data_IF_008536164349
#
_entry.id   IF_008536164349
#
_cell.length_a   1.000
_cell.length_b   1.000
_cell.length_c   1.000
_cell.angle_alpha   90.00
_cell.angle_beta   90.00
_cell.angle_gamma   90.00
#
_symmetry.space_group_name_H-M   'P 1'
#
loop_
_entity.id
_entity.type
_entity.pdbx_description
1 polymer ?
#
# COMPACT_ATOMS: atom_id res chain seq x y z
N UNK A 1 -8.59 1.88 36.41
CA UNK A 1 -8.00 2.94 35.69
C UNK A 1 -7.35 1.47 34.39
N UNK A 2 -7.43 0.12 34.45
CA UNK A 2 -7.28 -0.33 33.57
C UNK A 2 -7.57 -0.58 32.18
N UNK A 3 -9.54 -0.60 32.59
CA UNK A 3 -10.56 -0.53 31.58
C UNK A 3 -10.40 1.46 30.85
N UNK A 4 -10.21 2.20 31.22
CA UNK A 4 -9.76 3.09 30.97
C UNK A 4 -8.42 3.25 30.19
N UNK A 5 -7.62 2.47 30.25
CA UNK A 5 -6.26 2.71 28.91
C UNK A 5 -6.93 2.00 28.30
N UNK A 6 -7.33 0.40 27.91
CA UNK A 6 -7.51 -0.47 27.02
C UNK A 6 -8.99 0.20 26.31
N UNK A 7 -9.48 1.15 27.03
CA UNK A 7 -10.49 1.97 26.09
C UNK A 7 -9.86 3.05 25.36
N UNK A 8 -8.95 3.66 25.84
CA UNK A 8 -7.71 4.58 25.04
C UNK A 8 -7.05 4.08 24.18
N UNK A 9 -6.48 3.02 24.58
CA UNK A 9 -5.94 2.02 23.83
C UNK A 9 -6.63 1.56 22.17
N UNK A 10 -7.96 1.42 22.18
CA UNK A 10 -8.39 1.50 21.03
C UNK A 10 -9.04 2.69 20.55
N UNK A 11 -8.79 3.87 20.44
CA UNK A 11 -8.49 5.05 20.11
C UNK A 11 -9.46 6.15 20.77
N UNK A 12 -10.17 5.85 22.34
CA UNK A 12 -11.07 6.22 22.31
C UNK A 12 -10.49 8.00 23.50
N UNK A 13 -11.25 8.76 23.48
CA UNK A 13 -10.39 9.90 24.57
C UNK A 13 -10.97 9.73 26.02
N UNK A 14 -10.33 10.11 26.97
CA UNK A 14 -9.97 9.61 28.09
C UNK A 14 -9.92 10.84 29.02
N UNK A 15 -10.38 11.13 30.09
CA UNK A 15 -9.66 12.02 30.68
C UNK A 15 -8.35 11.84 32.03
N UNK A 16 -7.55 10.58 31.59
CA UNK A 16 -6.89 10.88 31.85
C UNK A 16 -5.41 11.31 31.01
N UNK A 17 -5.61 12.00 30.14
CA UNK A 17 -4.71 12.50 29.05
C UNK A 17 -5.71 13.70 28.21
N UNK A 18 -5.64 15.07 28.81
CA UNK A 18 -6.49 15.99 28.39
C UNK A 18 -5.71 16.15 27.39
N UNK A 19 -4.54 16.19 27.32
CA UNK A 19 -3.94 16.96 26.45
C UNK A 19 -2.64 15.63 25.20
N UNK A 20 -3.08 15.52 24.29
CA UNK A 20 -2.75 14.33 23.85
C UNK A 20 -2.33 12.84 24.18
N UNK A 21 -1.08 12.87 24.85
CA UNK A 21 -0.87 12.09 25.67
C UNK A 21 0.45 12.19 26.85
N UNK A 22 0.04 13.61 27.55
CA UNK A 22 0.27 13.62 28.90
C UNK A 22 -0.61 13.71 29.83
N UNK A 23 -0.45 13.43 30.68
CA UNK A 23 -0.93 12.69 31.83
C UNK A 23 -1.42 13.74 32.42
N UNK A 24 -2.99 14.11 33.42
CA UNK A 24 -3.40 14.87 33.82
C UNK A 24 -2.18 15.34 35.05
N UNK A 25 -2.58 16.42 35.44
CA UNK A 25 -1.63 17.37 36.30
C UNK A 25 -1.92 16.70 38.04
N UNK A 26 -3.28 16.33 38.05
CA UNK A 26 -3.86 16.39 39.14
C UNK A 26 -3.39 14.82 39.54
N UNK A 27 -2.94 13.93 38.67
CA UNK A 27 -2.65 12.81 38.58
C UNK A 27 -1.44 12.68 39.02
N UNK A 28 -0.69 13.25 38.17
CA UNK A 28 0.78 13.19 38.31
C UNK A 28 1.56 13.14 39.88
N UNK A 29 1.11 13.42 40.71
CA UNK A 29 1.44 13.41 42.24
C UNK A 29 1.02 12.34 42.97
N UNK A 30 0.24 11.49 42.02
CA UNK A 30 -0.70 10.40 43.14
C UNK A 30 0.39 9.17 42.67
N UNK A 31 0.82 9.25 41.47
CA UNK A 31 1.41 8.06 40.91
C UNK A 31 2.78 7.63 41.47
N UNK A 32 3.39 6.55 41.06
CA UNK A 32 4.83 6.22 41.38
C UNK A 32 5.78 6.89 39.88
N UNK A 33 6.79 7.07 40.08
CA UNK A 33 7.48 7.94 38.74
C UNK A 33 7.73 6.55 37.40
N UNK A 34 7.74 4.97 37.89
CA UNK A 34 7.46 4.09 37.04
C UNK A 34 6.11 3.94 36.13
N UNK A 35 5.19 4.16 37.19
CA UNK A 35 4.00 4.28 36.53
C UNK A 35 3.51 5.00 35.92
N UNK A 36 3.99 6.67 36.10
CA UNK A 36 3.93 7.56 35.05
C UNK A 36 4.17 7.62 33.81
N UNK A 37 5.93 6.84 33.95
CA UNK A 37 6.31 6.86 32.56
C UNK A 37 5.47 5.84 31.65
N UNK A 38 4.99 4.80 32.29
CA UNK A 38 4.31 3.83 32.00
C UNK A 38 2.99 4.04 31.01
N UNK A 39 2.38 4.92 31.52
CA UNK A 39 1.23 5.41 31.62
C UNK A 39 1.57 6.24 30.16
N UNK A 40 2.70 7.22 29.78
CA UNK A 40 2.43 8.73 29.24
C UNK A 40 3.38 7.71 27.53
N UNK A 41 3.58 6.56 27.95
CA UNK A 41 4.36 5.35 26.92
C UNK A 41 2.90 4.75 26.48
N UNK A 42 2.19 4.18 26.90
CA UNK A 42 1.21 3.74 26.57
C UNK A 42 0.16 4.74 26.37
N UNK A 43 -0.03 6.05 26.66
CA UNK A 43 -0.67 7.21 25.49
C UNK A 43 -0.21 7.64 24.79
N UNK A 44 1.24 7.61 24.39
CA UNK A 44 1.79 7.67 23.37
C UNK A 44 1.70 6.70 21.94
N UNK A 45 1.42 5.52 22.42
CA UNK A 45 0.80 4.51 21.06
C UNK A 45 -0.53 4.62 20.88
N UNK A 46 -1.25 5.09 22.37
CA UNK A 46 -2.79 5.29 21.95
C UNK A 46 -3.05 6.38 21.21
N UNK A 47 -2.32 7.64 21.45
CA UNK A 47 -2.22 9.24 20.76
C UNK A 47 -1.67 8.54 18.68
N UNK A 48 -0.89 7.83 18.91
CA UNK A 48 -0.47 7.95 17.35
C UNK A 48 -1.17 6.72 16.67
N UNK A 49 -1.91 5.59 17.18
CA UNK A 49 -2.86 5.11 16.90
C UNK A 49 -4.31 6.18 16.14
N UNK A 50 -5.05 6.62 17.13
CA UNK A 50 -5.50 7.78 16.56
C UNK A 50 -5.38 8.78 15.90
N UNK A 51 -4.23 9.21 16.03
CA UNK A 51 -4.22 9.89 14.28
C UNK A 51 -3.89 9.25 13.48
N UNK A 52 -2.86 7.76 13.01
CA UNK A 52 -3.19 7.12 12.27
C UNK A 52 -4.80 6.99 11.51
N UNK A 53 -5.45 6.58 12.36
CA UNK A 53 -6.58 6.25 11.86
C UNK A 53 -7.83 7.26 11.89
N UNK A 54 -7.66 8.81 12.26
CA UNK A 54 -7.94 9.39 11.64
C UNK A 54 -7.48 10.38 10.50
N UNK A 55 -6.08 10.10 10.19
CA UNK A 55 -5.36 9.96 8.33
C UNK A 55 -6.36 9.60 7.73
N UNK A 56 -6.11 7.59 8.27
CA UNK A 56 -6.79 6.74 7.37
C UNK A 56 -8.25 7.37 6.53
N UNK A 57 -9.47 7.61 7.98
CA UNK A 57 -10.45 8.54 7.48
C UNK A 57 -10.37 9.09 6.78
N UNK A 58 -9.69 10.41 6.38
CA UNK A 58 -9.42 11.49 5.78
C UNK A 58 -9.13 11.11 4.51
N UNK A 59 -8.03 10.28 4.13
CA UNK A 59 -6.99 9.79 2.73
C UNK A 59 -8.37 9.10 1.98
N UNK A 60 -8.90 8.03 3.28
CA UNK A 60 -10.29 7.02 2.38
C UNK A 60 -11.34 7.99 1.24
N UNK A 61 -11.22 9.43 1.40
CA UNK A 61 -12.02 10.42 0.53
C UNK A 61 -11.36 10.56 -0.31
N UNK A 62 -9.86 10.33 -0.62
CA UNK A 62 -8.72 11.21 -1.95
C UNK A 62 -9.90 10.21 -2.85
N UNK A 63 -9.79 11.01 -4.52
CA UNK A 63 -9.83 10.43 -5.63
C UNK A 63 -8.79 9.25 -6.24
N UNK A 64 -7.62 9.29 -5.63
CA UNK A 64 -6.95 8.73 -6.03
C UNK A 64 -6.98 7.31 -5.72
N UNK A 65 -7.42 6.01 -6.54
CA UNK A 65 -7.11 4.61 -6.22
C UNK A 65 -5.89 4.25 -5.30
N UNK A 66 -4.75 4.39 -5.43
CA UNK A 66 -4.19 4.15 -4.56
C UNK A 66 -3.37 4.16 -3.29
N UNK A 67 -4.22 5.75 -2.78
CA UNK A 67 -4.12 6.15 -1.55
C UNK A 67 -5.00 5.58 -0.92
N UNK A 68 -6.70 5.51 -1.66
CA UNK A 68 -7.55 4.27 -1.13
C UNK A 68 -6.98 3.04 -0.72
N UNK A 69 -6.19 2.00 -1.92
CA UNK A 69 -5.94 0.52 -1.60
C UNK A 69 -4.70 0.77 -0.43
N UNK A 70 -3.82 2.03 -0.27
CA UNK A 70 -3.32 2.11 0.76
C UNK A 70 -4.10 1.87 2.09
N UNK A 71 -4.51 2.84 1.91
CA UNK A 71 -5.57 3.16 3.30
C UNK A 71 -6.59 1.72 3.98
N UNK A 72 -7.16 1.19 2.69
CA UNK A 72 -7.87 -0.13 2.67
C UNK A 72 -6.46 -0.80 3.41
N UNK A 73 -5.54 -1.44 3.64
CA UNK A 73 -4.83 -2.37 3.53
C UNK A 73 -4.10 -2.09 4.62
N UNK A 74 -4.04 -0.31 4.98
CA UNK A 74 -3.69 -0.38 6.72
C UNK A 74 -4.77 -0.52 7.51
N UNK A 75 -5.95 -0.16 7.35
CA UNK A 75 -6.94 -0.29 8.29
C UNK A 75 -7.78 -1.53 8.31
N UNK A 76 -7.12 -2.57 7.29
CA UNK A 76 -6.66 -3.98 7.53
C UNK A 76 -5.74 -4.44 8.34
N UNK A 77 -4.71 -4.26 8.31
CA UNK A 77 -3.41 -4.36 8.84
C UNK A 77 -3.56 -4.11 10.41
N UNK A 78 -4.58 -2.97 10.82
CA UNK A 78 -4.58 -2.70 12.32
C UNK A 78 -5.67 -3.05 12.88
N UNK A 79 -6.57 -3.67 12.11
CA UNK A 79 -7.83 -4.32 13.09
C UNK A 79 -7.32 -5.78 12.78
N UNK A 80 -6.63 -6.17 12.27
CA UNK A 80 -6.45 -8.00 12.15
C UNK A 80 -5.46 -8.09 13.31
N UNK A 81 -4.01 -7.19 13.20
CA UNK A 81 -3.11 -7.55 14.75
C UNK A 81 -3.35 -6.25 15.83
N UNK A 82 -3.61 -4.80 15.84
CA UNK A 82 -3.56 -4.12 16.91
C UNK A 82 -5.03 -4.14 17.14
N UNK A 83 -5.80 -3.73 16.64
CA UNK A 83 -7.60 -3.89 17.35
C UNK A 83 -7.72 -5.91 17.92
N UNK A 84 -7.07 -6.60 17.44
CA UNK A 84 -7.60 -8.13 18.02
C UNK A 84 -6.33 -8.13 18.95
N UNK A 85 -5.08 -7.82 19.16
CA UNK A 85 -4.31 -7.49 20.36
C UNK A 85 -5.17 -6.92 21.73
N UNK A 86 -5.58 -5.57 21.41
CA UNK A 86 -6.35 -4.67 22.53
C UNK A 86 -7.18 -5.98 23.39
N UNK A 87 -7.95 -6.47 21.84
CA UNK A 87 -9.32 -7.71 22.50
C UNK A 87 -8.71 -8.57 23.11
N UNK A 88 -7.60 -9.12 22.73
CA UNK A 88 -7.00 -10.50 23.22
C UNK A 88 -6.60 -10.24 24.97
N UNK A 89 -6.13 -9.02 24.76
CA UNK A 89 -5.99 -8.47 26.24
C UNK A 89 -6.48 -8.24 27.25
N UNK A 90 -7.77 -7.41 26.81
CA UNK A 90 -9.39 -7.14 27.31
C UNK A 90 -9.51 -8.70 27.91
N UNK A 91 -9.46 -10.10 27.13
CA UNK A 91 -9.96 -11.13 27.55
C UNK A 91 -9.64 -12.06 28.19
N UNK A 92 -7.90 -11.13 28.39
CA UNK A 92 -6.89 -11.61 29.27
C UNK A 92 -7.37 -11.74 30.66
N UNK A 93 -7.45 -10.48 30.61
CA UNK A 93 -7.69 -9.39 31.90
C UNK A 93 -8.94 -9.77 32.73
N UNK A 94 -10.54 -10.52 31.56
CA UNK A 94 -11.50 -10.77 31.99
C UNK A 94 -11.64 -12.44 32.85
N UNK A 95 -10.48 -12.88 31.76
CA UNK A 95 -10.26 -14.47 32.33
C UNK A 95 -9.72 -14.40 33.48
N UNK A 96 -9.09 -13.47 34.11
CA UNK A 96 -7.95 -13.77 34.99
C UNK A 96 -6.85 -14.92 34.69
N UNK A 97 -6.44 -14.34 33.30
CA UNK A 97 -5.27 -15.59 32.97
C UNK A 97 -4.38 -15.29 33.96
N UNK A 98 -3.66 -16.34 34.60
CA UNK A 98 -2.34 -16.11 35.64
C UNK A 98 -1.13 -15.35 34.88
N UNK A 99 -0.80 -15.65 33.82
CA UNK A 99 0.35 -14.65 32.88
C UNK A 99 0.25 -13.49 32.93
N UNK A 100 -0.83 -13.05 32.95
CA UNK A 100 -1.25 -11.39 33.33
C UNK A 100 -1.91 -10.69 34.41
N UNK A 101 -2.61 -11.54 35.18
CA UNK A 101 -3.69 -10.62 36.46
C UNK A 101 -2.75 -12.10 37.54
N UNK A 102 -2.41 -10.97 38.33
CA UNK A 102 -2.12 -11.35 39.45
C UNK A 102 -2.87 -11.59 40.53
N UNK A 103 -2.26 -12.34 42.11
CA UNK A 103 -3.08 -12.59 42.95
C UNK A 103 -3.92 -11.67 43.35
N UNK A 104 -5.40 -11.32 43.59
CA UNK A 104 -6.59 -10.05 43.93
C UNK A 104 -7.04 -9.57 43.32
N UNK A 105 -6.52 -10.10 41.70
CA UNK A 105 -6.89 -9.05 40.60
C UNK A 105 -6.70 -7.91 39.89
N UNK A 106 -5.10 -8.02 40.33
CA UNK A 106 -4.65 -6.95 39.90
C UNK A 106 -3.97 -7.17 38.79
N UNK A 107 -3.64 -5.97 37.80
CA UNK A 107 -2.83 -5.78 36.92
C UNK A 107 -1.88 -5.53 36.40
N UNK A 108 -0.61 -5.65 36.52
CA UNK A 108 0.64 -4.35 36.44
C UNK A 108 0.34 -3.63 35.16
N UNK A 109 0.55 -2.27 35.02
CA UNK A 109 0.93 -1.67 34.00
C UNK A 109 2.35 -2.04 33.40
N UNK A 110 3.12 -2.43 33.63
CA UNK A 110 4.20 -3.01 33.41
C UNK A 110 4.14 -3.95 31.92
N UNK A 111 3.07 -4.83 32.81
CA UNK A 111 3.10 -5.95 32.20
C UNK A 111 2.20 -5.60 30.40
N UNK A 112 1.11 -4.69 30.89
CA UNK A 112 0.41 -4.21 29.67
C UNK A 112 0.95 -3.17 28.41
N UNK A 113 2.25 -2.81 29.37
CA UNK A 113 3.03 -2.20 28.55
C UNK A 113 4.05 -2.31 27.75
N UNK A 114 4.20 -3.69 28.09
CA UNK A 114 5.27 -4.81 27.66
C UNK A 114 4.60 -5.44 26.61
N UNK A 115 3.26 -5.58 26.81
CA UNK A 115 2.45 -6.07 25.68
C UNK A 115 2.52 -5.44 24.08
N UNK A 116 1.86 -4.23 24.56
CA UNK A 116 1.74 -3.05 23.06
C UNK A 116 3.00 -2.31 23.09
N UNK A 117 4.33 -3.16 22.89
CA UNK A 117 5.34 -2.12 23.12
C UNK A 117 6.19 -2.40 21.75
N UNK A 118 5.51 -3.98 21.26
CA UNK A 118 5.45 -4.01 19.85
C UNK A 118 5.01 -3.10 18.60
N UNK A 119 4.28 -2.56 19.28
CA UNK A 119 3.52 -1.43 18.39
C UNK A 119 4.14 0.20 18.36
N UNK A 120 5.15 0.45 19.14
CA UNK A 120 5.72 1.66 19.48
C UNK A 120 6.30 2.26 18.33
N UNK A 121 7.32 1.32 17.35
CA UNK A 121 7.70 1.53 16.43
C UNK A 121 7.23 1.62 15.19
N UNK A 122 6.19 0.53 14.63
CA UNK A 122 5.45 0.51 13.74
C UNK A 122 4.13 1.67 13.55
N UNK A 123 4.02 2.30 14.97
CA UNK A 123 2.84 3.15 14.82
C UNK A 123 3.39 4.18 14.80
N UNK A 124 4.63 4.77 15.34
CA UNK A 124 5.61 5.65 14.95
C UNK A 124 6.05 6.13 13.36
N UNK A 125 6.35 4.80 12.96
CA UNK A 125 6.78 5.02 11.42
C UNK A 125 5.60 5.54 10.36
N UNK A 126 4.28 4.85 10.72
CA UNK A 126 3.34 5.08 10.06
C UNK A 126 2.57 6.19 10.25
N UNK A 127 2.61 6.59 11.68
CA UNK A 127 2.12 8.15 11.91
C UNK A 127 3.08 9.14 11.28
N UNK A 128 4.27 9.27 10.80
CA UNK A 128 5.25 9.56 9.88
C UNK A 128 4.91 9.49 8.24
N UNK A 129 4.45 8.35 7.92
CA UNK A 129 3.98 8.15 6.63
C UNK A 129 2.51 8.94 6.05
N UNK A 130 1.74 8.97 7.35
CA UNK A 130 0.46 9.86 7.52
C UNK A 130 0.68 11.16 7.21
N UNK A 131 1.81 11.76 7.97
CA UNK A 131 2.00 12.99 7.78
C UNK A 131 2.53 13.38 6.83
N UNK A 132 3.20 12.66 5.91
CA UNK A 132 3.74 12.95 4.22
C UNK A 132 2.77 12.47 3.10
N UNK A 133 1.86 11.46 3.63
CA UNK A 133 0.41 11.89 2.28
C UNK A 133 -0.39 13.04 3.04
N UNK A 134 -0.44 13.45 3.37
CA UNK A 134 -1.12 14.72 4.12
C UNK A 134 -0.90 15.50 3.60
N UNK A 135 0.77 15.76 3.62
CA UNK A 135 0.95 17.15 3.21
C UNK A 135 1.15 17.04 1.79
N UNK A 136 1.14 15.73 0.85
CA UNK A 136 1.64 16.12 -0.81
C UNK A 136 -0.28 15.83 -1.23
N UNK A 137 -1.03 16.90 -1.84
CA UNK A 137 -1.65 16.65 -2.25
C UNK A 137 -2.43 16.03 -3.31
N UNK A 138 -1.43 15.46 -4.30
CA UNK A 138 -1.40 15.15 -5.27
C UNK A 138 -0.14 13.77 -5.44
N UNK A 139 -0.89 12.39 -5.19
CA UNK A 139 0.48 11.00 -5.38
C UNK A 139 0.08 10.29 -6.29
N UNK A 140 1.29 10.40 -7.06
CA UNK A 140 1.59 9.63 -8.10
C UNK A 140 1.87 8.05 -8.11
N UNK A 141 1.77 7.05 -8.71
CA UNK A 141 1.54 5.69 -8.31
C UNK A 141 3.15 5.58 -7.86
N UNK A 142 4.08 5.97 -9.27
CA UNK A 142 5.52 6.00 -9.14
C UNK A 142 6.24 6.40 -7.36
N UNK A 143 6.24 7.71 -7.44
CA UNK A 143 7.09 8.22 -6.19
C UNK A 143 6.19 7.26 -4.63
N UNK A 144 5.06 6.65 -5.47
CA UNK A 144 4.26 6.55 -3.71
C UNK A 144 4.92 4.95 -3.61
N UNK A 145 5.13 4.38 -4.83
CA UNK A 145 5.64 2.54 -4.76
C UNK A 145 7.06 2.96 -4.13
N UNK A 146 8.28 4.12 -4.90
CA UNK A 146 8.99 3.71 -4.51
C UNK A 146 9.54 4.10 -2.52
N UNK A 147 8.52 5.46 -2.24
CA UNK A 147 8.57 5.56 -0.22
C UNK A 147 8.07 4.81 -0.18
N UNK A 148 7.09 3.77 -0.40
CA UNK A 148 6.90 2.45 0.50
C UNK A 148 8.11 1.23 0.90
N UNK A 149 8.21 1.22 -0.99
CA UNK A 149 9.32 -0.19 -1.03
C UNK A 149 10.90 0.67 -0.10
N UNK A 150 11.53 2.24 -0.35
CA UNK A 150 12.14 2.46 0.65
C UNK A 150 12.08 2.71 2.24
N UNK A 151 10.83 3.05 2.73
CA UNK A 151 10.69 2.58 4.16
C UNK A 151 10.33 1.33 4.53
N UNK A 152 10.09 0.26 3.59
CA UNK A 152 9.94 -1.72 3.92
C UNK A 152 11.44 -1.73 4.28
N UNK A 153 12.58 -1.19 3.75
CA UNK A 153 14.52 -0.79 3.87
C UNK A 153 14.67 -0.79 5.09
N UNK A 154 14.65 -1.20 6.22
CA UNK A 154 14.15 -0.73 7.99
C UNK A 154 14.83 -2.29 8.62
N UNK A 155 15.77 -1.82 9.71
CA UNK A 155 16.10 -2.95 10.68
C UNK A 155 15.27 -3.59 11.71
N UNK A 156 13.99 -3.16 11.37
CA UNK A 156 13.01 -3.39 12.27
C UNK A 156 12.12 -3.80 11.53
N UNK A 157 11.91 -5.69 11.79
CA UNK A 157 10.92 -6.83 11.09
C UNK A 157 9.60 -6.29 10.97
N UNK A 158 8.92 -5.72 12.10
CA UNK A 158 7.69 -5.37 11.93
C UNK A 158 7.12 -4.56 11.29
N UNK A 159 7.71 -3.35 11.19
CA UNK A 159 7.99 -2.11 10.23
C UNK A 159 7.95 -2.33 8.73
N UNK A 160 9.35 -3.33 8.46
CA UNK A 160 9.82 -3.97 7.10
C UNK A 160 8.45 -4.35 6.33
N UNK A 161 7.91 -5.53 7.32
CA UNK A 161 6.42 -6.17 6.71
C UNK A 161 5.26 -5.44 6.71
N UNK A 162 5.37 -4.33 7.56
CA UNK A 162 4.34 -3.63 7.35
C UNK A 162 3.82 -2.70 5.92
N UNK A 163 5.25 -2.23 5.88
CA UNK A 163 5.59 -1.35 4.77
C UNK A 163 5.50 -2.43 3.24
N UNK A 164 5.91 -3.20 3.10
CA UNK A 164 5.81 -3.74 2.42
C UNK A 164 4.47 -4.55 1.97
N UNK A 165 3.26 -5.26 3.04
CA UNK A 165 2.29 -5.27 2.55
C UNK A 165 1.32 -4.53 1.83
N UNK A 166 1.98 -2.88 2.75
CA UNK A 166 1.34 -1.64 2.12
C UNK A 166 1.83 -1.77 0.39
N UNK A 167 3.47 -1.94 0.10
CA UNK A 167 3.67 -1.49 -1.07
C UNK A 167 2.86 -2.70 -2.46
N UNK A 168 2.54 -3.91 -1.76
CA UNK A 168 1.85 -5.07 -2.38
C UNK A 168 0.51 -4.38 -2.97
N UNK A 169 -0.26 -3.76 -1.96
CA UNK A 169 -1.21 -3.08 -2.14
C UNK A 169 -1.53 -2.43 -3.02
N UNK A 170 -0.62 -1.37 -3.25
CA UNK A 170 -0.22 -0.44 -4.01
C UNK A 170 0.42 -0.67 -5.44
N UNK A 171 1.01 -1.48 -5.75
CA UNK A 171 1.32 -1.91 -6.95
C UNK A 171 0.68 -2.97 -7.33
N UNK A 172 -0.84 -3.76 -7.09
CA UNK A 172 -1.70 -4.40 -7.51
C UNK A 172 -2.71 -3.84 -8.43
N UNK A 173 -2.87 -2.37 -7.50
CA UNK A 173 -3.74 -1.31 -8.44
C UNK A 173 -2.80 -0.77 -9.49
N UNK A 174 -1.71 -0.77 -9.30
CA UNK A 174 -0.54 -0.55 -10.69
C UNK A 174 -0.72 -1.41 -11.54
N UNK A 175 -0.75 -2.21 -11.27
CA UNK A 175 -0.64 -3.30 -12.12
C UNK A 175 -2.01 -4.32 -12.81
N UNK A 176 -3.04 -3.90 -11.99
CA UNK A 176 -4.18 -3.48 -12.64
C UNK A 176 -4.84 -2.45 -13.93
N UNK A 177 -4.04 -1.36 -13.80
CA UNK A 177 -3.89 -0.50 -14.79
C UNK A 177 -2.66 -1.45 -16.13
N UNK A 178 -1.79 -1.57 -15.27
CA UNK A 178 -0.77 -2.01 -16.54
C UNK A 178 -1.34 -2.72 -17.29
N UNK A 179 -2.38 -3.56 -16.73
CA UNK A 179 -2.98 -4.79 -17.50
C UNK A 179 -3.74 -3.96 -18.58
N UNK A 180 -4.43 -3.26 -17.96
CA UNK A 180 -6.02 -2.14 -18.74
C UNK A 180 -4.98 -1.39 -20.20
N UNK A 181 -3.99 -1.25 -20.20
CA UNK A 181 -2.55 -0.12 -20.95
C UNK A 181 -2.08 -1.81 -21.59
N UNK A 182 -1.39 -2.79 -21.32
CA UNK A 182 -1.27 -3.83 -21.97
C UNK A 182 -1.63 -4.75 -22.74
N UNK A 183 -3.40 -5.04 -22.08
CA UNK A 183 -3.92 -5.78 -23.08
C UNK A 183 -4.91 -5.03 -23.84
N UNK A 184 -5.74 -4.23 -22.98
CA UNK A 184 -6.86 -3.65 -23.26
C UNK A 184 -6.40 -2.26 -24.36
N UNK A 185 -5.29 -1.91 -23.88
CA UNK A 185 -4.98 -0.31 -24.94
C UNK A 185 -6.37 1.03 -24.08
N UNK A 186 -6.23 0.33 -23.06
CA UNK A 186 -7.43 1.14 -22.35
C UNK A 186 -6.45 2.72 -21.41
N UNK A 187 -6.56 3.63 -21.30
CA UNK A 187 -6.16 4.61 -20.11
C UNK A 187 -7.21 4.96 -19.54
N UNK A 188 -6.76 4.85 -18.04
CA UNK A 188 -7.55 5.35 -17.03
C UNK A 188 -7.87 7.30 -17.23
N UNK A 189 -8.98 7.58 -17.12
CA UNK A 189 -9.24 8.75 -16.72
C UNK A 189 -9.06 9.97 -15.79
N UNK A 190 -8.50 9.05 -14.64
CA UNK A 190 -8.15 9.56 -13.52
C UNK A 190 -6.54 9.86 -12.88
N UNK A 191 -6.30 8.49 -13.54
CA UNK A 191 -4.97 8.20 -13.15
C UNK A 191 -4.33 7.45 -14.41
N UNK A 192 -3.73 8.53 -15.54
CA UNK A 192 -3.27 7.71 -16.30
C UNK A 192 -1.84 7.14 -16.35
N UNK A 193 -1.54 6.10 -16.84
CA UNK A 193 -0.26 5.54 -16.85
C UNK A 193 0.52 6.53 -18.58
N UNK A 194 0.12 6.82 -19.21
CA UNK A 194 0.43 7.20 -20.67
C UNK A 194 -0.72 8.62 -21.22
N UNK A 195 -0.41 9.40 -21.96
CA UNK A 195 -0.98 10.10 -22.26
C UNK A 195 -1.56 9.74 -23.29
N UNK A 196 -2.46 10.11 -24.31
CA UNK A 196 -3.52 10.36 -24.99
C UNK A 196 -2.34 9.69 -26.24
N UNK A 197 -0.84 9.80 -26.58
CA UNK A 197 -0.61 9.40 -27.44
C UNK A 197 0.35 8.35 -27.24
N UNK A 198 0.07 7.57 -25.55
CA UNK A 198 0.20 6.52 -25.32
C UNK A 198 1.97 6.94 -24.78
N UNK A 199 2.23 7.93 -24.60
CA UNK A 199 3.34 8.05 -24.45
C UNK A 199 3.50 8.17 -22.56
N UNK A 200 4.74 7.30 -22.57
CA UNK A 200 4.57 6.81 -20.65
C UNK A 200 5.18 7.90 -19.90
N UNK A 201 4.10 8.70 -18.86
CA UNK A 201 4.03 9.25 -17.74
C UNK A 201 5.36 8.93 -16.97
N UNK A 202 6.12 9.87 -16.85
CA UNK A 202 7.56 9.02 -16.35
C UNK A 202 7.27 9.03 -14.51
N UNK A 203 6.32 10.14 -13.65
CA UNK A 203 5.78 10.10 -12.80
C UNK A 203 4.70 8.74 -12.20
N UNK A 204 4.53 8.10 -13.04
CA UNK A 204 3.34 6.94 -13.15
C UNK A 204 4.23 5.86 -12.79
N UNK A 205 5.28 5.68 -13.35
CA UNK A 205 6.43 4.46 -12.94
C UNK A 205 7.32 4.52 -11.90
N UNK A 206 6.88 3.37 -11.30
CA UNK A 206 8.50 3.08 -9.88
C UNK A 206 9.64 3.29 -10.33
N UNK A 207 10.58 3.40 -9.87
CA UNK A 207 12.25 3.90 -9.87
C UNK A 207 12.48 2.10 -9.77
N UNK A 208 11.78 1.08 -9.48
CA UNK A 208 12.35 -0.46 -9.69
C UNK A 208 12.48 -1.10 -10.84
N UNK A 209 11.42 -0.20 -12.05
CA UNK A 209 11.36 -1.01 -13.26
C UNK A 209 12.55 -0.19 -14.04
N UNK A 210 13.16 -1.66 -14.85
CA UNK A 210 14.52 -1.56 -15.90
C UNK A 210 14.20 -0.56 -17.13
N UNK A 211 14.65 0.50 -17.86
CA UNK A 211 14.82 1.13 -18.84
C UNK A 211 14.04 0.22 -19.48
N UNK A 212 14.39 -1.14 -19.85
CA UNK A 212 14.42 -1.80 -20.68
C UNK A 212 12.65 -2.33 -20.60
N UNK A 213 12.23 -2.49 -20.05
CA UNK A 213 10.98 -2.67 -19.41
C UNK A 213 9.82 -1.70 -19.64
N UNK A 214 10.25 -0.45 -19.51
CA UNK A 214 9.46 0.64 -19.68
C UNK A 214 9.56 1.06 -21.72
N UNK A 215 10.59 1.01 -22.18
CA UNK A 215 10.84 0.67 -23.73
C UNK A 215 9.79 -0.31 -23.81
N UNK A 216 9.25 -1.70 -23.68
CA UNK A 216 8.57 -2.80 -23.82
C UNK A 216 7.56 -2.20 -23.54
N UNK A 217 6.75 -1.63 -22.61
CA UNK A 217 5.73 -1.25 -22.16
C UNK A 217 4.77 -0.53 -22.80
N UNK A 218 6.22 0.25 -23.43
CA UNK A 218 5.76 1.80 -24.39
C UNK A 218 5.39 1.24 -25.94
N UNK A 219 6.52 0.52 -26.33
CA UNK A 219 5.89 -0.22 -27.65
C UNK A 219 5.19 -0.85 -27.59
N UNK A 220 4.55 -1.74 -26.83
CA UNK A 220 3.25 -2.37 -26.77
C UNK A 220 2.21 -2.03 -26.40
N UNK A 221 2.02 -0.73 -25.69
CA UNK A 221 0.69 0.30 -24.64
C UNK A 221 0.66 0.67 -26.62
N UNK A 222 1.49 1.16 -26.60
CA UNK A 222 1.34 2.00 -27.98
C UNK A 222 0.75 1.48 -29.28
N UNK A 223 1.17 0.24 -29.35
CA UNK A 223 0.84 -0.80 -31.02
C UNK A 223 -0.56 -1.30 -30.77
N UNK A 224 -0.91 -1.83 -29.10
CA UNK A 224 -2.78 -2.30 -28.99
C UNK A 224 -3.73 -0.70 -28.70
N UNK A 225 -3.05 0.17 -28.27
CA UNK A 225 -3.58 1.17 -28.03
C UNK A 225 -3.94 1.96 -29.17
N UNK A 226 -3.60 1.91 -30.80
CA UNK A 226 -3.33 2.29 -31.85
C UNK A 226 -4.33 1.94 -32.37
N UNK A 227 -4.45 0.48 -32.64
CA UNK A 227 -5.33 -0.95 -33.03
C UNK A 227 -6.85 -0.41 -32.33
N UNK A 228 -6.80 -0.02 -31.04
CA UNK A 228 -7.82 0.26 -30.70
C UNK A 228 -8.51 1.31 -30.88
N UNK A 229 -8.09 2.31 -31.59
CA UNK A 229 -8.12 3.81 -30.96
C UNK A 229 -9.11 3.68 -32.72
N UNK A 230 -8.16 2.83 -33.49
CA UNK A 230 -8.75 3.09 -35.27
C UNK A 230 -10.34 1.86 -35.16
N UNK A 231 -10.41 1.57 -34.32
CA UNK A 231 -11.18 0.20 -34.18
C UNK A 231 -10.86 -1.01 -35.72
N UNK A 232 -9.59 -1.48 -35.34
CA UNK A 232 -9.38 -2.09 -36.17
C UNK A 232 -10.05 -3.40 -36.46
N UNK A 233 -10.53 -3.84 -37.61
CA UNK A 233 -11.11 -5.30 -37.37
C UNK A 233 -10.69 -6.11 -37.04
N UNK A 234 -9.88 -6.88 -36.58
CA UNK A 234 -8.71 -7.85 -35.72
C UNK A 234 -8.16 -7.17 -34.61
N UNK A 235 -8.60 -7.29 -33.49
CA UNK A 235 -8.12 -7.22 -32.43
C UNK A 235 -7.60 -8.14 -32.00
N UNK A 236 -6.81 -8.04 -30.24
CA UNK A 236 -6.01 -9.00 -29.81
C UNK A 236 -6.79 -10.26 -30.05
N UNK A 237 -6.62 -11.29 -29.55
CA UNK A 237 -7.30 -12.51 -29.13
C UNK A 237 -7.89 -12.23 -27.94
N UNK A 238 -8.94 -13.07 -27.54
CA UNK A 238 -8.90 -12.96 -25.97
C UNK A 238 -8.91 -14.22 -25.54
N UNK A 239 -7.78 -15.22 -26.05
CA UNK A 239 -7.40 -16.26 -25.40
C UNK A 239 -5.98 -15.50 -24.93
N UNK A 240 -4.97 -14.67 -25.94
CA UNK A 240 -3.86 -14.33 -25.68
C UNK A 240 -3.94 -13.07 -24.63
N UNK A 241 -4.99 -12.65 -24.48
CA UNK A 241 -5.33 -11.55 -23.74
C UNK A 241 -5.47 -11.64 -22.32
N UNK A 242 -6.21 -12.78 -22.31
CA UNK A 242 -5.95 -13.97 -20.93
C UNK A 242 -5.24 -14.43 -20.49
N UNK A 243 -3.97 -14.96 -21.40
CA UNK A 243 -2.81 -15.49 -20.50
C UNK A 243 -2.25 -14.38 -20.46
N UNK A 244 -2.19 -12.97 -21.07
CA UNK A 244 -1.11 -12.01 -20.67
C UNK A 244 -1.51 -11.47 -19.48
N UNK A 245 -3.06 -11.13 -19.39
CA UNK A 245 -3.45 -11.24 -17.65
C UNK A 245 -3.05 -11.48 -16.75
N UNK A 246 -3.15 -12.88 -16.87
CA UNK A 246 -2.45 -13.89 -15.65
C UNK A 246 -0.85 -14.02 -15.87
N UNK A 247 -0.19 -13.94 -16.63
CA UNK A 247 1.15 -13.35 -16.16
C UNK A 247 1.55 -12.39 -15.70
N UNK A 248 0.98 -11.46 -15.67
CA UNK A 248 0.93 -9.95 -15.22
C UNK A 248 0.77 -10.35 -13.66
N UNK A 249 -0.32 -10.65 -12.95
CA UNK A 249 -1.10 -10.88 -12.26
C UNK A 249 -0.19 -11.69 -11.38
N UNK A 250 0.56 -12.71 -11.55
CA UNK A 250 1.36 -12.96 -10.83
C UNK A 250 3.09 -12.32 -10.33
N UNK A 251 3.38 -11.37 -11.38
CA UNK A 251 4.23 -11.07 -10.66
C UNK A 251 3.98 -9.47 -9.92
N UNK A 252 4.96 -8.75 -9.75
CA UNK A 252 4.88 -7.40 -9.00
C UNK A 252 6.42 -6.54 -9.42
N UNK A 253 6.35 -5.50 -9.77
CA UNK A 253 7.44 -4.53 -10.20
C UNK A 253 8.42 -4.22 -9.46
N UNK A 254 8.19 -4.75 -7.56
CA UNK A 254 8.80 -4.94 -6.60
C UNK A 254 10.17 -6.18 -7.52
N UNK A 255 9.52 -7.73 -7.93
CA UNK A 255 10.82 -8.24 -8.70
C UNK A 255 10.76 -8.19 -10.12
N UNK A 256 12.21 -7.59 -9.81
CA UNK A 256 12.66 -6.95 -11.65
C UNK A 256 12.97 -8.02 -12.50
N UNK A 257 13.62 -9.11 -12.36
CA UNK A 257 13.74 -10.23 -13.00
C UNK A 257 12.63 -10.79 -13.47
N UNK A 258 11.59 -11.09 -12.91
CA UNK A 258 10.50 -12.05 -13.14
C UNK A 258 9.50 -11.20 -14.12
N UNK A 259 9.86 -9.83 -13.80
CA UNK A 259 8.67 -8.87 -14.03
C UNK A 259 9.21 -8.26 -15.19
N UNK A 260 10.94 -8.20 -15.86
CA UNK A 260 11.03 -8.24 -16.68
C UNK A 260 11.08 -9.25 -18.37
N UNK A 261 10.96 -10.45 -17.56
CA UNK A 261 10.93 -11.85 -17.90
C UNK A 261 9.18 -11.73 -18.78
N UNK A 262 8.58 -11.45 -17.88
CA UNK A 262 6.81 -11.31 -18.46
C UNK A 262 6.56 -10.06 -19.12
N UNK A 263 6.93 -9.17 -19.10
CA UNK A 263 7.09 -7.88 -19.80
C UNK A 263 7.99 -8.46 -21.45
N UNK A 264 9.02 -8.71 -21.40
CA UNK A 264 9.18 -9.37 -22.76
C UNK A 264 8.64 -10.76 -23.37
N UNK A 265 7.94 -11.21 -22.59
CA UNK A 265 7.15 -12.49 -23.32
C UNK A 265 5.93 -11.68 -23.78
N UNK A 266 5.69 -10.67 -23.01
CA UNK A 266 3.97 -10.34 -23.74
C UNK A 266 4.76 -9.37 -25.00
N UNK A 267 5.68 -8.58 -24.83
CA UNK A 267 6.15 -7.88 -26.20
C UNK A 267 6.34 -8.70 -27.58
N UNK A 268 7.25 -10.19 -27.22
CA UNK A 268 7.02 -11.27 -27.75
C UNK A 268 5.78 -11.76 -28.64
N UNK A 269 4.95 -12.65 -28.00
CA UNK A 269 3.67 -12.40 -28.38
C UNK A 269 2.73 -11.48 -29.09
N UNK A 270 3.16 -10.23 -28.73
CA UNK A 270 2.18 -9.29 -29.12
C UNK A 270 2.80 -9.09 -30.84
N UNK A 271 4.11 -8.94 -30.51
CA UNK A 271 5.10 -8.65 -31.98
C UNK A 271 4.91 -9.66 -33.17
N UNK A 272 4.90 -11.06 -32.72
CA UNK A 272 4.27 -12.05 -33.72
C UNK A 272 3.17 -11.50 -34.36
N UNK A 273 1.84 -11.51 -33.37
CA UNK A 273 0.46 -11.14 -33.80
C UNK A 273 0.25 -9.72 -34.85
N UNK A 274 1.21 -8.84 -34.57
CA UNK A 274 1.15 -7.59 -35.20
C UNK A 274 1.72 -8.26 -36.82
N UNK A 275 2.67 -8.99 -36.74
CA UNK A 275 3.32 -9.27 -37.72
C UNK A 275 2.52 -10.20 -38.88
N UNK A 276 1.26 -11.14 -38.16
CA UNK A 276 0.62 -12.09 -38.92
C UNK A 276 -0.83 -11.63 -38.57
N UNK A 277 -1.06 -10.21 -38.65
CA UNK A 277 -2.50 -9.80 -38.71
C UNK A 277 -2.62 -8.32 -39.71
N UNK A 278 -1.39 -7.27 -39.21
CA UNK A 278 -1.55 -6.31 -39.48
C UNK A 278 -0.17 -5.58 -40.15
N UNK A 279 0.73 -5.80 -39.79
CA UNK A 279 1.81 -5.35 -40.66
C UNK A 279 2.54 -6.77 -41.39
N UNK A 280 1.59 -7.71 -42.08
CA UNK A 280 1.48 -8.66 -43.12
C UNK A 280 2.75 -8.20 -44.13
N UNK A 281 3.57 -8.92 -44.56
CA UNK A 281 4.74 -8.89 -45.72
C UNK A 281 4.24 -7.90 -47.32
N UNK A 282 3.42 -8.54 -47.21
CA UNK A 282 2.53 -7.94 -48.36
C UNK A 282 1.87 -6.45 -48.01
N UNK A 283 1.52 -6.09 -46.96
CA UNK A 283 1.26 -4.42 -46.15
C UNK A 283 2.64 -3.84 -46.64
N UNK A 284 3.82 -4.55 -46.10
CA UNK A 284 5.25 -3.49 -46.01
C UNK A 284 5.67 -3.47 -46.89
N UNK A 285 5.44 -4.60 -48.14
CA UNK A 285 5.95 -4.40 -49.44
C UNK A 285 5.66 -3.65 -50.28
N UNK A 286 4.06 -3.57 -49.89
CA UNK A 286 3.04 -2.43 -50.58
C UNK A 286 3.12 -0.80 -50.52
N UNK A 287 3.58 -0.45 -49.11
CA UNK A 287 3.94 0.43 -48.19
C UNK A 287 5.16 0.83 -48.75
N UNK A 288 6.30 0.07 -49.10
CA UNK A 288 7.93 0.48 -49.01
C UNK A 288 7.82 0.86 -50.98
N UNK A 289 7.12 0.10 -51.92
CA UNK A 289 6.93 0.71 -53.11
C UNK A 289 5.78 1.70 -53.60
N UNK A 290 5.46 2.12 -52.70
CA UNK A 290 4.35 3.83 -52.42
C UNK A 290 5.41 4.56 -52.24
N UNK A 291 6.39 4.60 -51.59
CA UNK A 291 7.64 5.77 -50.83
C UNK A 291 8.73 5.91 -52.41
#
# INVERSE_FOLDING_TARGET
>A
MIAEILLLLTGHSSSLFPEDHTLNKDLSPLLHPGEKQCLESLGLIAYRYRKVKTSCSRLQKSPSRYICALVASLSQILKQEYEALVVETEAKVLKRDPLLVANGAFVPLSSVRAIFSAWDAPLAALSTLMDDLESDKEWKAGPLIDMLLSRSKTGVHRVAEIFAQLSVAVQSVWRSHLTALLVHGSLSESEPLATKDYTLIESSFPSCISPQSLELIAYVGRAIGTIKAVKWQKQLPRTLATEHTLMLERVLPEDQHAFDTVVSQIRINVGEWLWMNILTKKDIDEAVDSL
#
